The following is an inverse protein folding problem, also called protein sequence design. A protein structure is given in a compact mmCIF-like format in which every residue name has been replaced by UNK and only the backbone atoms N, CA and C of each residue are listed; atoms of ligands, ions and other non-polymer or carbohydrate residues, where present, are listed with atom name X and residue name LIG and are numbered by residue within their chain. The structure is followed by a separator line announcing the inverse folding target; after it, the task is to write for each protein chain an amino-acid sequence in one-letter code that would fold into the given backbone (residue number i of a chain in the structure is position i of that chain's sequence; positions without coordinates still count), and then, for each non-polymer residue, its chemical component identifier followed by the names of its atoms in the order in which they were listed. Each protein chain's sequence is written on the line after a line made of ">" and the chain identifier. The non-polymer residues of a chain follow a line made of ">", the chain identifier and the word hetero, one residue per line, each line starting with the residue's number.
data_IF_586097150536
#
_entry.id   IF_586097150536
#
_cell.length_a   1.000
_cell.length_b   1.000
_cell.length_c   1.000
_cell.angle_alpha   90.00
_cell.angle_beta   90.00
_cell.angle_gamma   90.00
#
_symmetry.space_group_name_H-M   'P 1'
#
loop_
_entity.id
_entity.type
_entity.pdbx_description
1 polymer ?
#
# COMPACT_ATOMS: atom_id res chain seq x y z
N UNK A 1 0.76 -4.73 -8.93
CA UNK A 1 0.76 -6.53 -8.77
C UNK A 1 1.84 -7.46 -9.31
N UNK A 2 2.05 -7.95 -8.57
CA UNK A 2 3.18 -9.35 -8.73
C UNK A 2 2.99 -10.66 -9.38
N UNK A 3 1.44 -10.68 -9.81
CA UNK A 3 0.87 -11.71 -10.40
C UNK A 3 -0.13 -11.28 -11.23
N UNK A 4 0.00 -12.78 -12.51
CA UNK A 4 -1.08 -12.13 -13.64
C UNK A 4 -0.58 -10.76 -14.64
N UNK A 5 0.55 -10.42 -14.45
CA UNK A 5 1.06 -8.81 -15.40
C UNK A 5 1.07 -8.93 -16.43
N UNK A 6 0.62 -10.10 -17.34
CA UNK A 6 0.10 -10.46 -18.62
C UNK A 6 -1.60 -10.10 -18.90
N UNK A 7 -2.14 -10.11 -17.99
CA UNK A 7 -3.51 -10.33 -18.07
C UNK A 7 -4.21 -8.69 -17.48
N UNK A 8 -4.83 -8.10 -18.50
CA UNK A 8 -5.72 -7.18 -17.78
C UNK A 8 -6.57 -7.53 -16.26
N UNK A 9 -6.94 -6.77 -15.43
CA UNK A 9 -7.16 -6.32 -14.07
C UNK A 9 -8.23 -6.98 -13.75
N UNK A 10 -9.77 -7.06 -14.92
CA UNK A 10 -10.67 -8.04 -14.12
C UNK A 10 -10.36 -9.47 -14.83
N UNK A 11 -9.45 -9.91 -15.50
CA UNK A 11 -9.25 -11.32 -15.81
C UNK A 11 -8.16 -11.66 -14.51
N UNK A 12 -7.02 -11.24 -14.05
CA UNK A 12 -6.06 -11.31 -13.22
C UNK A 12 -6.77 -11.80 -11.94
N UNK A 13 -8.29 -10.98 -11.75
CA UNK A 13 -8.96 -10.99 -10.49
C UNK A 13 -10.03 -12.34 -10.69
N UNK A 14 -10.19 -13.02 -11.85
CA UNK A 14 -10.78 -14.20 -12.09
C UNK A 14 -9.73 -15.14 -12.30
N UNK A 15 -8.70 -15.20 -12.62
CA UNK A 15 -7.20 -15.91 -12.17
C UNK A 15 -7.18 -16.46 -10.86
N UNK A 16 -6.84 -15.08 -10.45
CA UNK A 16 -6.93 -15.29 -8.62
C UNK A 16 -7.73 -15.92 -8.01
N UNK A 17 -9.33 -16.08 -8.74
CA UNK A 17 -10.15 -16.71 -7.73
C UNK A 17 -9.92 -18.26 -8.38
N UNK A 18 -9.55 -18.68 -9.80
CA UNK A 18 -8.97 -20.21 -9.98
C UNK A 18 -8.22 -20.97 -8.88
N UNK A 19 -7.16 -19.79 -8.80
CA UNK A 19 -5.82 -20.24 -7.99
C UNK A 19 -6.19 -20.36 -6.60
N UNK A 20 -7.22 -19.90 -6.01
CA UNK A 20 -7.97 -20.21 -4.50
C UNK A 20 -7.53 -18.91 -3.74
N UNK A 21 -7.44 -17.75 -4.21
CA UNK A 21 -7.45 -16.25 -3.28
C UNK A 21 -8.58 -16.49 -2.49
N UNK A 22 -8.56 -15.71 -1.73
CA UNK A 22 -9.49 -15.17 -0.38
C UNK A 22 -9.51 -13.94 -1.15
N UNK A 23 -8.50 -12.70 -1.45
CA UNK A 23 -8.57 -11.40 -1.74
C UNK A 23 -7.36 -11.00 -2.52
N UNK A 24 -7.68 -10.02 -3.20
CA UNK A 24 -6.88 -9.22 -4.61
C UNK A 24 -6.57 -7.60 -3.66
N UNK A 25 -5.30 -7.38 -4.19
CA UNK A 25 -4.70 -6.20 -4.00
C UNK A 25 -4.45 -5.66 -5.56
N UNK A 26 -4.70 -4.54 -6.14
CA UNK A 26 -3.63 -3.81 -6.91
C UNK A 26 -3.02 -2.61 -6.63
N UNK A 27 -1.98 -2.05 -7.42
CA UNK A 27 -1.55 -0.95 -7.52
C UNK A 27 -2.23 0.70 -8.05
N UNK A 28 -2.50 0.00 -9.20
CA UNK A 28 -2.83 1.35 -10.35
C UNK A 28 -3.71 0.82 -11.20
N UNK A 29 -5.11 0.72 -10.83
CA UNK A 29 -6.46 -0.19 -11.62
C UNK A 29 -6.45 1.36 -12.67
N UNK A 30 -6.39 2.87 -12.48
CA UNK A 30 -6.87 3.47 -13.24
C UNK A 30 -7.15 3.49 -14.89
N UNK A 31 -6.34 2.91 -15.45
CA UNK A 31 -6.89 2.55 -16.86
C UNK A 31 -7.77 1.41 -17.29
N UNK A 32 -8.40 0.95 -16.07
CA UNK A 32 -9.70 0.64 -16.14
C UNK A 32 -11.09 0.77 -15.31
N UNK A 33 -11.71 0.53 -16.20
CA UNK A 33 -13.03 1.29 -15.80
C UNK A 33 -13.19 0.61 -14.35
N UNK A 34 -13.47 0.95 -13.31
CA UNK A 34 -13.75 1.09 -12.18
C UNK A 34 -15.29 -0.44 -12.16
N UNK A 35 -16.54 -0.14 -12.78
CA UNK A 35 -17.41 -0.82 -13.25
C UNK A 35 -17.28 -2.30 -13.16
N UNK A 36 -16.04 -2.49 -14.28
CA UNK A 36 -15.31 -3.75 -14.92
C UNK A 36 -15.04 -4.58 -13.63
N UNK A 37 -13.84 -3.87 -13.34
CA UNK A 37 -13.23 -4.70 -12.10
C UNK A 37 -14.65 -4.65 -10.46
N UNK A 38 -15.70 -3.85 -10.79
CA UNK A 38 -16.58 -4.75 -9.98
C UNK A 38 -17.32 -5.66 -10.18
N UNK A 39 -17.30 -5.32 -11.35
CA UNK A 39 -18.17 -6.77 -11.88
C UNK A 39 -17.32 -7.85 -11.84
N UNK A 40 -16.24 -7.83 -11.72
CA UNK A 40 -14.95 -9.42 -11.93
C UNK A 40 -15.12 -9.58 -10.15
N UNK A 41 -15.12 -9.05 -9.37
CA UNK A 41 -14.88 -8.80 -7.99
C UNK A 41 -16.53 -9.56 -7.15
N UNK A 42 -17.77 -8.98 -7.86
CA UNK A 42 -18.62 -9.94 -7.53
C UNK A 42 -18.46 -10.89 -8.35
N UNK A 43 -18.79 -11.35 -9.65
CA UNK A 43 -18.79 -12.50 -10.03
C UNK A 43 -17.88 -13.55 -9.14
N UNK A 44 -16.56 -12.91 -9.10
CA UNK A 44 -15.53 -14.02 -8.12
C UNK A 44 -15.81 -14.25 -6.65
N UNK A 45 -16.48 -13.41 -6.19
CA UNK A 45 -16.74 -13.41 -4.60
C UNK A 45 -15.65 -12.70 -4.06
N UNK A 46 -14.36 -11.91 -4.72
CA UNK A 46 -13.17 -12.20 -3.75
C UNK A 46 -13.30 -10.03 -3.94
N UNK A 47 -12.53 -10.09 -2.22
CA UNK A 47 -12.27 -8.84 -1.76
C UNK A 47 -11.32 -8.10 -2.22
N UNK A 48 -11.62 -7.11 -2.59
CA UNK A 48 -10.24 -5.78 -3.20
C UNK A 48 -9.88 -5.60 -1.79
N UNK A 49 -8.97 -5.42 -1.45
CA UNK A 49 -8.37 -4.85 -0.04
C UNK A 49 -7.92 -3.83 -0.62
N UNK A 50 -6.92 -3.62 -1.84
CA UNK A 50 -6.56 -1.62 -1.67
C UNK A 50 -5.90 -1.69 -2.78
N UNK A 51 -5.64 -0.24 -3.04
CA UNK A 51 -5.19 -0.06 -4.20
C UNK A 51 -4.09 1.49 -3.59
N UNK A 52 -3.02 2.02 -4.39
CA UNK A 52 -2.28 3.17 -4.39
C UNK A 52 -2.68 3.86 -4.74
N UNK A 53 -2.36 5.36 -4.45
CA UNK A 53 -2.43 6.52 -5.53
C UNK A 53 -1.68 7.24 -6.04
N UNK A 54 -1.91 7.49 -7.70
CA UNK A 54 -1.03 7.62 -8.63
C UNK A 54 0.38 7.89 -8.33
N UNK A 55 1.32 7.38 -8.93
CA UNK A 55 2.86 7.95 -9.08
C UNK A 55 3.11 8.91 -9.19
N UNK A 56 2.09 10.07 -10.16
CA UNK A 56 2.30 11.06 -11.06
C UNK A 56 2.92 10.52 -12.76
N UNK A 57 4.02 11.42 -12.86
CA UNK A 57 5.08 11.14 -14.38
C UNK A 57 6.11 9.84 -14.09
N UNK A 58 5.74 8.42 -14.78
CA UNK A 58 7.01 7.68 -14.08
C UNK A 58 7.70 7.78 -15.15
N UNK A 59 7.73 8.13 -16.22
CA UNK A 59 8.97 8.45 -17.25
C UNK A 59 9.84 9.43 -17.02
N UNK A 60 9.57 10.41 -15.91
CA UNK A 60 10.62 10.65 -15.23
C UNK A 60 10.78 10.37 -14.07
N UNK A 61 10.64 9.45 -13.39
CA UNK A 61 11.02 8.75 -12.35
C UNK A 61 10.07 9.04 -11.20
N UNK A 62 9.10 9.87 -11.41
CA UNK A 62 8.29 9.60 -10.29
C UNK A 62 7.61 8.18 -9.69
N UNK A 63 7.29 8.17 -8.10
CA UNK A 63 7.36 7.49 -7.27
C UNK A 63 6.08 7.76 -6.74
N UNK A 64 5.18 8.29 -6.28
CA UNK A 64 4.55 9.10 -5.52
C UNK A 64 4.69 10.87 -5.52
N UNK A 65 3.97 11.43 -4.84
CA UNK A 65 3.73 13.06 -5.00
C UNK A 65 3.50 13.24 -3.61
N UNK A 66 2.89 13.00 -2.64
CA UNK A 66 2.08 13.45 -1.87
C UNK A 66 3.40 13.89 -0.52
N UNK A 67 4.50 13.69 -0.51
CA UNK A 67 5.69 14.84 -0.18
C UNK A 67 6.07 16.19 -0.28
N UNK A 68 6.04 16.02 -2.36
CA UNK A 68 6.37 16.71 -2.53
C UNK A 68 5.94 18.65 -2.68
N UNK A 69 6.83 19.38 -1.78
CA UNK A 69 6.12 20.94 -1.77
C UNK A 69 5.52 21.92 -3.03
N UNK A 70 5.89 21.27 -3.96
CA UNK A 70 5.82 21.98 -5.38
C UNK A 70 4.66 21.52 -6.17
N UNK A 71 4.06 20.10 -5.70
CA UNK A 71 3.13 19.44 -6.15
C UNK A 71 2.01 18.75 -5.63
N UNK A 72 1.43 20.08 -4.74
CA UNK A 72 0.48 19.41 -3.78
C UNK A 72 -1.11 19.18 -4.29
N UNK A 73 -0.97 20.58 -5.46
CA UNK A 73 -2.44 20.24 -6.35
C UNK A 73 -2.33 18.90 -6.75
N UNK A 74 -1.59 18.68 -7.31
CA UNK A 74 -1.51 17.39 -7.94
C UNK A 74 -1.58 16.32 -7.22
N UNK A 75 -1.15 16.15 -5.85
CA UNK A 75 -0.84 15.06 -5.31
C UNK A 75 -2.63 14.73 -4.35
N UNK A 76 -3.07 15.95 -4.04
CA UNK A 76 -4.16 15.75 -3.69
C UNK A 76 -5.13 15.36 -4.78
N UNK A 77 -5.48 15.88 -6.16
CA UNK A 77 -6.17 15.05 -7.56
C UNK A 77 -5.75 13.65 -7.38
N UNK A 78 -4.50 13.18 -7.51
CA UNK A 78 -4.02 11.91 -6.78
C UNK A 78 -5.20 11.08 -5.89
N UNK A 79 -5.06 11.95 -5.17
CA UNK A 79 -5.93 11.15 -3.73
C UNK A 79 -7.32 11.03 -4.02
N UNK A 80 -7.91 12.38 -4.62
CA UNK A 80 -9.28 12.35 -4.92
C UNK A 80 -9.79 10.91 -6.02
N UNK A 81 -8.85 11.09 -6.95
CA UNK A 81 -8.61 9.95 -8.16
C UNK A 81 -9.12 8.87 -7.76
N UNK A 82 -8.15 8.40 -6.79
CA UNK A 82 -7.57 7.37 -5.74
C UNK A 82 -9.25 7.05 -5.12
N UNK A 83 -9.39 7.78 -3.70
CA UNK A 83 -10.43 7.61 -3.48
C UNK A 83 -12.16 7.55 -4.18
N UNK A 84 -12.35 8.28 -5.49
CA UNK A 84 -13.58 7.73 -6.23
C UNK A 84 -13.07 6.81 -6.71
N UNK A 85 -12.11 6.27 -7.39
CA UNK A 85 -12.33 5.08 -7.78
C UNK A 85 -12.59 3.77 -6.53
N UNK A 86 -12.06 4.01 -5.59
CA UNK A 86 -12.49 2.96 -4.13
C UNK A 86 -13.48 2.99 -3.84
N UNK A 87 -14.11 4.56 -3.99
CA UNK A 87 -15.64 4.12 -3.84
C UNK A 87 -16.81 3.46 -4.53
N UNK A 88 -15.99 3.31 -5.86
CA UNK A 88 -16.60 2.55 -6.73
C UNK A 88 -16.69 0.86 -6.61
N UNK A 89 -15.60 0.14 -5.99
CA UNK A 89 -15.05 -1.02 -6.36
C UNK A 89 -14.60 -1.50 -4.69
N UNK A 90 -14.94 -0.49 -3.50
CA UNK A 90 -14.96 -0.96 -2.20
C UNK A 90 -14.05 -1.54 -1.73
N UNK A 91 -12.77 -0.94 -1.83
CA UNK A 91 -11.48 -1.31 -1.05
C UNK A 91 -11.44 -1.16 0.21
N UNK A 92 -10.69 -1.89 1.24
CA UNK A 92 -10.67 -1.73 2.53
C UNK A 92 -10.04 -0.43 2.45
N UNK A 93 -8.73 -0.34 1.57
CA UNK A 93 -7.85 0.59 2.08
C UNK A 93 -7.21 1.48 0.49
N UNK A 94 -6.81 3.17 0.94
CA UNK A 94 -6.24 3.47 -0.41
C UNK A 94 -4.36 3.82 0.38
N UNK A 95 -3.58 3.16 -0.37
CA UNK A 95 -1.69 3.65 -0.11
C UNK A 95 -1.56 5.04 -0.54
N UNK A 96 -1.22 6.44 0.18
CA UNK A 96 -0.93 7.52 0.12
C UNK A 96 0.62 7.53 -0.41
N UNK A 97 1.24 7.47 -1.36
CA UNK A 97 2.49 6.95 -1.74
C UNK A 97 3.00 8.86 -1.85
N UNK A 98 3.99 8.65 -1.01
CA UNK A 98 4.64 10.15 -0.49
C UNK A 98 5.60 10.17 -1.66
N UNK A 99 6.57 9.76 -2.42
CA UNK A 99 7.27 10.01 -3.53
C UNK A 99 8.64 10.48 -2.76
N UNK A 100 9.24 11.03 -3.79
CA UNK A 100 10.94 11.26 -3.49
C UNK A 100 10.50 13.11 -3.24
N UNK A 101 11.13 13.16 -1.96
CA UNK A 101 11.20 14.38 -1.65
C UNK A 101 12.19 14.40 0.28
N UNK A 102 12.95 15.55 0.25
CA UNK A 102 13.35 15.44 1.65
C UNK A 102 13.24 16.73 2.59
N UNK A 103 13.74 17.02 3.71
CA UNK A 103 13.51 17.86 4.44
C UNK A 103 11.90 18.33 5.50
N UNK A 104 12.33 19.38 6.32
CA UNK A 104 11.10 20.06 7.17
C UNK A 104 9.75 20.68 6.03
N UNK A 105 10.01 20.91 5.02
CA UNK A 105 8.74 21.16 4.15
C UNK A 105 8.34 20.26 3.42
N UNK A 106 9.07 19.05 3.55
CA UNK A 106 8.51 17.91 2.58
C UNK A 106 7.65 16.69 3.78
N UNK A 107 8.14 17.21 4.72
CA UNK A 107 7.39 16.48 5.80
C UNK A 107 6.05 17.42 6.18
N UNK A 108 6.27 18.41 6.03
CA UNK A 108 4.66 19.17 6.52
C UNK A 108 3.54 18.90 5.69
N UNK A 109 4.49 18.68 4.10
CA UNK A 109 4.07 18.78 2.81
C UNK A 109 2.98 17.06 2.46
N UNK A 110 3.54 16.28 3.50
CA UNK A 110 3.36 15.01 3.18
C UNK A 110 2.09 14.83 4.63
N UNK A 111 2.13 15.28 5.70
CA UNK A 111 1.36 15.48 6.82
C UNK A 111 -0.35 16.45 6.59
N UNK A 112 0.07 17.33 6.07
CA UNK A 112 -1.18 18.45 5.37
C UNK A 112 -1.83 17.12 4.37
N UNK A 113 -0.99 16.96 3.37
CA UNK A 113 -1.77 15.85 2.09
C UNK A 113 -2.08 14.59 2.87
N UNK A 114 -1.51 13.96 3.43
CA UNK A 114 -1.94 12.74 4.66
C UNK A 114 -3.68 13.48 5.39
N UNK A 115 -3.77 14.72 6.20
CA UNK A 115 -4.96 14.99 6.79
C UNK A 115 -6.01 14.97 5.38
N UNK A 116 -5.61 15.57 4.61
CA UNK A 116 -7.06 15.70 3.57
C UNK A 116 -7.09 14.12 3.16
N UNK A 117 -6.34 13.33 2.76
CA UNK A 117 -6.59 11.97 2.44
C UNK A 117 -7.55 11.42 3.25
N UNK A 118 -7.55 11.49 4.46
CA UNK A 118 -8.11 10.69 5.63
C UNK A 118 -9.61 11.64 5.70
N UNK A 119 -9.68 12.91 5.74
CA UNK A 119 -10.66 13.59 6.21
C UNK A 119 -11.49 13.28 4.76
N UNK A 120 -11.03 13.27 3.09
CA UNK A 120 -11.84 12.53 2.53
C UNK A 120 -11.85 11.01 2.43
N UNK A 121 -11.72 10.33 3.00
CA UNK A 121 -11.78 8.76 2.90
C UNK A 121 -13.04 8.40 3.85
N UNK A 122 -13.24 9.34 4.82
CA UNK A 122 -14.22 9.62 5.96
C UNK A 122 -15.44 8.71 5.75
N UNK A 123 -15.51 9.33 4.48
CA UNK A 123 -17.39 9.38 4.00
C UNK A 123 -17.38 8.23 3.35
N UNK A 124 -16.22 7.17 2.92
CA UNK A 124 -16.99 6.05 1.93
C UNK A 124 -16.13 4.42 3.48
N UNK A 125 -15.59 5.24 4.41
CA UNK A 125 -15.12 3.97 4.91
C UNK A 125 -13.67 3.66 4.86
N UNK A 126 -12.70 4.38 4.32
CA UNK A 126 -11.82 3.52 3.68
C UNK A 126 -10.63 3.98 4.78
N UNK A 127 -9.69 3.11 5.07
CA UNK A 127 -8.42 3.10 5.24
C UNK A 127 -7.31 4.02 4.64
N UNK A 128 -6.95 4.74 5.35
CA UNK A 128 -5.71 5.37 4.99
C UNK A 128 -4.36 4.95 4.92
N UNK A 129 -3.69 4.23 4.03
CA UNK A 129 -2.20 3.35 4.27
C UNK A 129 -0.97 4.62 4.34
N UNK A 130 -0.06 4.49 4.63
CA UNK A 130 1.50 4.76 4.21
C UNK A 130 2.55 3.80 4.64
N UNK A 131 3.63 3.56 3.83
CA UNK A 131 4.74 2.67 3.39
C UNK A 131 6.05 3.11 3.30
N UNK A 132 6.89 2.79 4.47
CA UNK A 132 8.03 2.68 3.94
C UNK A 132 8.67 1.47 3.23
N UNK A 133 9.50 2.64 2.17
CA UNK A 133 10.49 1.52 1.19
C UNK A 133 11.77 1.67 1.50
N UNK A 134 12.29 0.82 1.05
CA UNK A 134 13.67 0.74 1.31
C UNK A 134 14.68 1.45 0.26
N UNK A 135 15.61 1.86 0.71
CA UNK A 135 16.91 2.53 -0.20
C UNK A 135 17.24 1.82 -1.55
N UNK A 136 17.55 0.65 -1.25
CA UNK A 136 17.97 0.00 -2.62
C UNK A 136 16.89 0.18 -3.89
N UNK A 137 16.01 -0.15 -3.42
CA UNK A 137 14.48 -0.30 -4.88
C UNK A 137 14.14 1.22 -5.41
N UNK A 138 14.36 2.45 -4.08
CA UNK A 138 13.66 3.75 -4.01
C UNK A 138 14.61 4.59 -3.35
N UNK A 139 15.61 5.07 -3.68
CA UNK A 139 16.39 5.85 -3.33
C UNK A 139 16.14 6.85 -3.33
N UNK A 140 16.24 7.69 -1.74
CA UNK A 140 15.69 8.85 -1.75
C UNK A 140 14.25 9.25 -1.73
N UNK A 141 13.24 8.16 -1.62
CA UNK A 141 11.71 8.04 -1.11
C UNK A 141 11.85 8.60 0.07
N UNK A 142 10.48 9.64 0.27
CA UNK A 142 10.31 10.51 1.74
C UNK A 142 9.89 10.01 2.55
N UNK A 143 9.03 8.59 3.00
CA UNK A 143 9.06 7.32 4.58
C UNK A 143 9.82 6.60 4.17
N UNK A 144 11.29 6.35 4.39
CA UNK A 144 12.35 5.65 4.58
C UNK A 144 12.50 4.75 6.19
N UNK A 145 11.38 4.82 6.59
CA UNK A 145 11.91 4.01 8.26
C UNK A 145 10.33 3.64 8.72
N UNK A 146 10.04 2.48 9.58
CA UNK A 146 8.96 2.20 10.64
C UNK A 146 8.99 3.47 11.84
N UNK A 147 10.33 3.75 12.26
CA UNK A 147 10.02 5.27 12.95
C UNK A 147 9.57 6.47 12.50
N UNK A 148 9.73 7.01 11.16
CA UNK A 148 9.31 7.65 10.64
C UNK A 148 7.94 7.62 10.18
N UNK A 149 7.44 6.58 10.16
CA UNK A 149 5.97 6.31 9.98
C UNK A 149 5.56 6.65 10.99
N UNK A 150 5.69 5.98 12.06
CA UNK A 150 5.05 6.04 13.83
C UNK A 150 4.55 7.53 13.64
N UNK A 151 5.82 8.62 13.99
CA UNK A 151 5.89 10.03 13.85
C UNK A 151 5.23 10.69 13.18
N UNK A 152 4.68 10.66 12.01
CA UNK A 152 4.10 11.14 10.90
C UNK A 152 2.61 10.29 11.33
N UNK A 153 2.40 9.39 11.69
CA UNK A 153 0.12 8.66 12.02
C UNK A 153 0.52 9.44 13.25
N UNK A 154 1.08 9.77 14.15
CA UNK A 154 0.60 10.64 15.56
C UNK A 154 0.84 11.99 15.13
N UNK A 155 1.39 12.37 14.60
CA UNK A 155 1.07 14.06 13.56
C UNK A 155 -0.06 14.01 12.59
N UNK A 156 -0.47 12.88 12.25
CA UNK A 156 -1.78 13.26 11.46
C UNK A 156 -3.20 12.97 12.34
N UNK A 157 -2.91 12.33 13.33
CA UNK A 157 -4.38 12.22 14.61
C UNK A 157 -5.21 11.68 13.66
N UNK A 158 -5.40 10.84 12.86
CA UNK A 158 -6.81 10.41 11.87
C UNK A 158 -6.76 8.93 12.54
N UNK A 159 -8.12 8.82 12.78
CA UNK A 159 -8.71 7.30 13.14
C UNK A 159 -8.52 6.33 12.03
N UNK A 160 -8.26 6.54 10.85
CA UNK A 160 -8.29 6.33 9.76
C UNK A 160 -7.08 5.99 8.92
N UNK A 161 -5.97 6.29 9.60
CA UNK A 161 -4.69 6.07 8.83
C UNK A 161 -4.10 5.25 10.09
N UNK A 162 -3.42 4.09 9.37
CA UNK A 162 -2.18 3.25 9.12
C UNK A 162 -1.34 2.86 8.92
N UNK A 163 -0.63 1.94 9.21
CA UNK A 163 0.87 1.81 8.70
C UNK A 163 0.54 0.19 7.74
N UNK A 164 1.09 0.51 6.28
CA UNK A 164 1.72 -0.73 6.00
C UNK A 164 2.73 -1.45 5.62
N UNK A 165 2.72 -2.41 6.48
CA UNK A 165 3.80 -2.88 6.81
C UNK A 165 4.70 -3.97 5.71
N UNK A 166 5.15 -4.25 5.01
CA UNK A 166 6.27 -4.78 3.95
C UNK A 166 7.20 -5.10 4.59
N UNK A 167 7.01 -6.18 4.86
CA UNK A 167 7.99 -7.37 5.54
C UNK A 167 9.25 -7.64 4.67
N UNK A 168 9.48 -7.36 3.42
CA UNK A 168 10.08 -7.55 2.94
C UNK A 168 11.03 -6.13 2.75
N UNK A 169 10.65 -4.85 2.42
CA UNK A 169 10.90 -3.21 2.71
C UNK A 169 11.79 -3.13 4.20
N UNK A 170 10.47 -3.47 5.32
CA UNK A 170 11.32 -3.46 6.79
C UNK A 170 12.56 -4.35 6.79
N UNK A 171 12.65 -5.99 6.63
CA UNK A 171 13.62 -5.94 6.55
C UNK A 171 15.33 -5.61 5.90
N UNK A 172 14.77 -5.28 5.07
CA UNK A 172 16.14 -4.47 3.77
C UNK A 172 16.38 -2.94 4.82
N UNK A 173 15.17 -2.34 5.38
CA UNK A 173 15.68 -0.84 5.89
C UNK A 173 16.25 -1.28 7.46
N UNK A 174 15.77 -2.13 8.40
CA UNK A 174 15.88 -2.32 9.67
C UNK A 174 15.97 -3.53 10.23
N UNK A 175 15.51 -4.44 9.31
CA UNK A 175 15.68 -6.18 10.01
C UNK A 175 14.62 -5.94 11.26
N UNK A 176 14.80 -7.37 12.08
CA UNK A 176 14.09 -7.35 13.08
C UNK A 176 12.98 -7.41 13.12
N UNK A 177 11.94 -8.53 12.29
CA UNK A 177 10.73 -8.44 11.69
C UNK A 177 9.84 -9.02 12.84
N UNK A 178 10.09 -10.06 14.13
CA UNK A 178 9.43 -10.07 15.06
C UNK A 178 9.11 -9.12 15.71
N UNK A 179 10.34 -8.20 16.50
CA UNK A 179 9.50 -7.61 17.43
C UNK A 179 9.39 -6.29 16.84
N UNK A 180 9.44 -5.89 15.75
CA UNK A 180 8.94 -5.06 15.06
C UNK A 180 7.45 -5.01 14.78
N UNK A 181 7.20 -6.38 14.24
CA UNK A 181 5.58 -6.43 14.12
C UNK A 181 5.11 -6.29 15.85
N UNK A 182 5.11 -6.93 16.93
CA UNK A 182 4.87 -7.26 17.86
C UNK A 182 4.80 -5.60 18.60
N UNK A 183 5.59 -4.67 18.27
CA UNK A 183 5.68 -3.68 18.66
C UNK A 183 4.41 -2.71 18.03
N UNK A 184 4.58 -2.58 16.50
CA UNK A 184 3.61 -1.85 15.80
C UNK A 184 2.88 -2.29 15.24
N UNK A 185 2.25 -3.49 15.92
CA UNK A 185 0.88 -4.23 15.86
C UNK A 185 0.02 -3.33 15.93
N UNK A 186 -0.55 -1.98 17.09
CA UNK A 186 -1.38 -1.84 17.24
C UNK A 186 -1.93 -0.47 16.25
N UNK A 187 -0.74 0.32 15.42
CA UNK A 187 -1.18 0.81 14.19
C UNK A 187 -0.80 0.18 12.96
N UNK A 188 -0.45 -1.06 12.54
CA UNK A 188 -0.51 -1.63 11.27
C UNK A 188 -2.18 -2.22 11.03
N UNK A 189 -2.34 -1.33 9.57
CA UNK A 189 -3.33 -1.97 8.49
C UNK A 189 -3.43 -3.10 7.76
N UNK A 190 -2.25 -3.02 7.33
CA UNK A 190 -1.89 -4.50 6.11
C UNK A 190 -0.22 -4.96 6.38
N UNK A 191 -0.42 -5.96 6.20
CA UNK A 191 1.08 -6.42 6.41
C UNK A 191 1.20 -7.60 4.61
N UNK A 192 2.44 -6.96 4.26
CA UNK A 192 2.89 -7.07 3.40
C UNK A 192 4.43 -8.56 3.22
N UNK A 193 4.00 -9.39 2.56
CA UNK A 193 5.59 -10.35 2.66
C UNK A 193 6.27 -10.74 1.61
N UNK A 194 7.54 -10.58 1.10
CA UNK A 194 8.30 -11.16 -0.04
C UNK A 194 9.51 -11.38 0.51
N UNK A 195 10.29 -12.68 0.03
CA UNK A 195 11.72 -13.18 -0.02
C UNK A 195 12.57 -12.30 0.08
N UNK A 196 13.76 -12.02 0.86
CA UNK A 196 14.72 -11.05 0.87
C UNK A 196 16.16 -12.17 0.32
N UNK A 197 16.66 -11.09 -0.83
CA UNK A 197 16.96 -9.86 -1.29
C UNK A 197 15.96 -9.92 -2.60
N UNK A 198 15.48 -11.00 -3.15
CA UNK A 198 15.10 -10.81 -4.59
C UNK A 198 13.23 -10.16 -4.80
N UNK A 199 12.69 -10.69 -3.30
CA UNK A 199 11.32 -10.09 -3.51
C UNK A 199 10.52 -11.18 -3.91
N UNK A 200 11.22 -12.32 -4.66
CA UNK A 200 10.07 -14.06 -4.60
C UNK A 200 9.36 -14.47 -3.72
N UNK A 201 8.79 -15.35 -4.51
CA UNK A 201 8.48 -16.55 -3.46
C UNK A 201 8.81 -16.06 -1.58
N UNK A 202 7.63 -16.34 -0.94
CA UNK A 202 8.04 -16.14 0.64
C UNK A 202 8.62 -17.31 1.00
N UNK A 203 8.91 -18.53 0.21
CA UNK A 203 9.64 -19.71 1.31
C UNK A 203 10.98 -19.93 0.79
N UNK A 204 11.99 -18.95 0.70
CA UNK A 204 13.35 -18.92 0.43
C UNK A 204 13.88 -17.60 0.94
N UNK A 205 14.96 -17.36 0.51
CA UNK A 205 15.65 -15.92 1.12
C UNK A 205 16.10 -15.68 2.47
N UNK A 206 16.44 -14.61 2.67
CA UNK A 206 16.82 -14.61 4.01
C UNK A 206 16.41 -14.49 5.15
N UNK A 207 14.55 -14.10 5.04
CA UNK A 207 13.63 -14.18 5.87
C UNK A 207 12.60 -15.80 5.43
N UNK A 208 12.56 -16.62 5.97
CA UNK A 208 11.79 -17.66 6.33
C UNK A 208 10.29 -18.12 6.72
N UNK A 209 9.36 -17.37 5.73
CA UNK A 209 8.20 -17.48 6.40
C UNK A 209 7.03 -18.57 6.18
N UNK A 210 8.10 -20.23 6.24
CA UNK A 210 7.39 -20.99 5.90
C UNK A 210 7.06 -22.13 7.49
N UNK A 211 7.08 -21.25 8.60
CA UNK A 211 6.58 -21.24 9.89
C UNK A 211 4.88 -20.59 10.10
N UNK A 212 4.53 -19.60 9.22
CA UNK A 212 3.04 -18.94 9.04
C UNK A 212 2.53 -19.72 8.91
N UNK A 213 2.63 -20.78 7.76
CA UNK A 213 2.01 -22.04 7.12
C UNK A 213 1.65 -22.73 8.01
N UNK A 214 2.28 -22.77 8.98
CA UNK A 214 2.26 -24.26 10.10
C UNK A 214 1.13 -24.01 10.66
N UNK A 215 0.91 -22.38 11.07
CA UNK A 215 -0.23 -22.22 12.18
C UNK A 215 -1.61 -21.85 11.03
N UNK A 216 -1.50 -21.56 10.21
CA UNK A 216 -2.68 -21.50 9.55
C UNK A 216 -3.74 -22.90 9.16
N UNK A 217 -2.71 -23.94 8.89
CA UNK A 217 -3.21 -25.30 9.34
C UNK A 217 -3.62 -25.91 10.59
N UNK A 218 -3.26 -25.51 11.84
CA UNK A 218 -4.07 -25.95 13.23
C UNK A 218 -5.25 -25.31 13.14
N UNK A 219 -6.21 -24.52 12.54
CA UNK A 219 -7.58 -23.64 12.32
C UNK A 219 -8.67 -24.22 12.16
N UNK A 220 -8.54 -25.91 11.03
CA UNK A 220 -9.64 -26.06 10.68
C UNK A 220 -9.60 -27.87 11.56
#
# INVERSE_FOLDING_TARGET
>A
RQLWNELDLPDAIRAAKLARFDAVECHWPYDVAAQDVKAALKETGLVMLGLNTRRGNVEVGDNGLSAIPERVEEARAAIDEAINYAAEINPHWVHVMAGFASGPEAHKTFVSNLKYACDTAIPHGLQILIEPLNGYDAPGYFLASTGQACDIINEVKADNIALMFDCYHVQLIEGDLSHRLEKLMPIIGHIQFASVPDRGSPDHGAVSYTHLRAHETRLN
#
